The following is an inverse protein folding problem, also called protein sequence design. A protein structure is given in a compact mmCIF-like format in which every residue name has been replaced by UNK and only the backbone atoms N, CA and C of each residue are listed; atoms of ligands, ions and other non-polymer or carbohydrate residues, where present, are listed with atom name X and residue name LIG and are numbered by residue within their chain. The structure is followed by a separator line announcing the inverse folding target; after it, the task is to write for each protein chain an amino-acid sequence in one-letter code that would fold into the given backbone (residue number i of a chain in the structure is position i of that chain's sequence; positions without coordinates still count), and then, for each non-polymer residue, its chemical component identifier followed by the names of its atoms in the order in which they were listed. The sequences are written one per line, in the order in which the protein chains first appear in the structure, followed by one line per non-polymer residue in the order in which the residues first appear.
data_IF_044983714204
#
_entry.id   IF_044983714204
#
_cell.length_a   1.000
_cell.length_b   1.000
_cell.length_c   1.000
_cell.angle_alpha   90.00
_cell.angle_beta   90.00
_cell.angle_gamma   90.00
#
_symmetry.space_group_name_H-M   'P 1'
#
loop_
_entity.id
_entity.type
_entity.pdbx_description
1 polymer ?
#
# COMPACT_ATOMS: atom_id res chain seq x y z
N UNK A 1 28.39 -9.96 -11.30
CA UNK A 1 26.88 -10.14 -11.35
C UNK A 1 26.33 -10.36 -10.11
N UNK A 2 24.85 -9.05 -9.85
CA UNK A 2 24.59 -9.67 -8.24
C UNK A 2 23.62 -10.34 -8.30
N UNK A 3 23.69 -10.68 -7.27
CA UNK A 3 22.85 -12.23 -6.70
C UNK A 3 21.48 -11.48 -6.30
N UNK A 4 19.98 -12.49 -7.47
CA UNK A 4 18.71 -12.30 -6.79
C UNK A 4 18.87 -12.25 -5.62
N UNK A 5 18.35 -11.38 -4.62
CA UNK A 5 17.83 -12.10 -3.57
C UNK A 5 16.31 -12.19 -3.58
N UNK A 6 16.25 -12.85 -2.21
CA UNK A 6 14.45 -13.81 -2.29
C UNK A 6 13.44 -12.48 -2.40
N UNK A 7 13.61 -11.45 -1.48
CA UNK A 7 12.90 -10.47 -1.54
C UNK A 7 12.01 -9.92 -2.97
N UNK A 8 13.69 -9.65 -3.94
CA UNK A 8 13.36 -9.43 -5.34
C UNK A 8 12.32 -10.16 -5.73
N UNK A 9 12.74 -11.48 -5.86
CA UNK A 9 11.52 -12.57 -6.67
C UNK A 9 10.33 -12.65 -6.18
N UNK A 10 10.26 -11.91 -4.66
CA UNK A 10 9.01 -12.17 -4.24
C UNK A 10 8.38 -10.47 -4.71
N UNK A 11 8.92 -9.87 -4.58
CA UNK A 11 8.47 -8.31 -5.77
C UNK A 11 8.30 -8.51 -7.21
N UNK A 12 8.78 -9.02 -8.00
CA UNK A 12 8.33 -9.49 -9.19
C UNK A 12 7.28 -10.48 -9.36
N UNK A 13 7.16 -11.55 -8.17
CA UNK A 13 6.18 -12.18 -8.30
C UNK A 13 4.25 -11.35 -8.26
N UNK A 14 4.81 -10.45 -7.17
CA UNK A 14 4.07 -9.78 -6.35
C UNK A 14 2.96 -8.84 -7.69
N UNK A 15 4.15 -8.39 -9.00
CA UNK A 15 3.88 -7.66 -9.78
C UNK A 15 3.50 -8.47 -10.85
N UNK A 16 3.74 -9.84 -10.96
CA UNK A 16 3.07 -10.70 -12.49
C UNK A 16 1.96 -10.98 -11.80
N UNK A 17 1.64 -11.05 -10.72
CA UNK A 17 0.37 -11.48 -9.99
C UNK A 17 -0.48 -10.50 -10.36
N UNK A 18 -0.38 -9.31 -10.16
CA UNK A 18 -1.01 -7.97 -10.05
C UNK A 18 -1.77 -7.92 -11.79
N UNK A 19 -0.38 -7.95 -12.81
CA UNK A 19 -0.93 -7.85 -13.70
C UNK A 19 -1.41 -9.66 -14.47
N UNK A 20 -1.32 -10.06 -14.07
CA UNK A 20 -2.08 -11.14 -14.83
C UNK A 20 -3.91 -11.30 -14.10
N UNK A 21 -4.25 -10.50 -13.08
CA UNK A 21 -5.37 -9.89 -12.72
C UNK A 21 -6.08 -8.75 -13.38
N UNK A 22 -5.36 -7.96 -14.08
CA UNK A 22 -5.23 -7.27 -15.12
C UNK A 22 -5.49 -5.96 -14.80
N UNK A 23 -4.22 -5.93 -13.57
CA UNK A 23 -3.89 -4.40 -13.67
C UNK A 23 -2.52 -4.02 -14.82
N UNK A 24 -3.30 -2.84 -14.98
CA UNK A 24 -2.55 -2.33 -16.27
C UNK A 24 -2.08 -1.35 -16.39
N UNK A 25 -2.38 -0.28 -15.39
CA UNK A 25 -2.10 1.30 -15.38
C UNK A 25 -0.66 1.38 -15.10
N UNK A 26 0.23 1.35 -15.04
CA UNK A 26 1.80 1.49 -15.13
C UNK A 26 2.23 2.57 -13.87
N UNK A 27 1.10 3.44 -13.63
CA UNK A 27 1.68 4.37 -12.78
C UNK A 27 0.87 3.34 -11.25
N UNK A 28 0.40 2.60 -11.56
CA UNK A 28 -0.44 2.28 -10.30
C UNK A 28 0.56 1.11 -9.72
N UNK A 29 0.82 0.64 -11.14
CA UNK A 29 2.07 -0.89 -10.73
C UNK A 29 3.08 -0.06 -9.92
N UNK A 30 3.38 0.86 -10.21
CA UNK A 30 5.13 1.52 -10.16
C UNK A 30 4.70 1.78 -8.54
N UNK A 31 3.60 2.51 -8.30
CA UNK A 31 3.40 2.70 -6.71
C UNK A 31 3.42 1.89 -5.76
N UNK A 32 2.31 0.35 -6.39
CA UNK A 32 2.69 -1.03 -5.48
C UNK A 32 4.18 -1.47 -5.30
N UNK A 33 4.98 -1.35 -6.47
CA UNK A 33 6.34 -1.20 -6.40
C UNK A 33 7.07 -0.78 -5.08
N UNK A 34 6.74 0.54 -5.53
CA UNK A 34 7.68 1.32 -4.30
C UNK A 34 7.29 1.49 -2.93
N UNK A 35 5.97 1.36 -2.91
CA UNK A 35 5.19 0.99 -1.21
C UNK A 35 6.17 -0.44 -0.81
N UNK A 36 6.76 -0.23 0.23
CA UNK A 36 7.53 -1.61 0.87
C UNK A 36 6.01 -1.71 1.82
N UNK A 37 5.72 -2.82 1.54
CA UNK A 37 4.06 -3.25 2.32
C UNK A 37 4.30 -4.21 3.69
N UNK A 38 5.76 -4.70 3.78
CA UNK A 38 6.13 -5.45 5.03
C UNK A 38 6.29 -4.21 5.92
N UNK A 39 6.08 -3.40 5.85
CA UNK A 39 6.63 -2.03 6.34
C UNK A 39 5.00 -1.48 6.96
N UNK A 40 3.91 -1.74 6.90
CA UNK A 40 2.64 -2.09 6.82
C UNK A 40 1.63 -2.89 7.67
N UNK A 41 2.74 -4.29 8.09
CA UNK A 41 1.92 -5.05 8.99
C UNK A 41 3.18 -5.24 9.96
N UNK A 42 2.29 -5.96 10.96
CA UNK A 42 3.19 -6.59 11.93
C UNK A 42 4.31 -7.23 11.89
N UNK A 43 5.54 -7.29 12.80
CA UNK A 43 6.89 -8.20 12.27
C UNK A 43 6.62 -9.52 12.70
N UNK A 44 5.34 -10.04 12.69
CA UNK A 44 5.05 -11.65 12.61
C UNK A 44 4.01 -11.61 11.71
N UNK A 45 3.96 -11.25 10.85
CA UNK A 45 3.05 -11.17 9.58
C UNK A 45 3.91 -10.63 8.31
N UNK A 46 5.20 -10.16 8.35
CA UNK A 46 6.06 -9.49 7.30
C UNK A 46 6.69 -10.27 5.79
N UNK A 47 6.54 -11.98 6.38
CA UNK A 47 6.94 -13.22 5.85
C UNK A 47 5.47 -13.39 4.68
N UNK A 48 4.36 -13.03 5.01
CA UNK A 48 3.35 -13.11 4.36
C UNK A 48 2.34 -11.56 3.57
N UNK A 49 3.58 -10.56 3.39
CA UNK A 49 3.03 -9.54 3.31
C UNK A 49 2.40 -9.39 2.11
N UNK A 50 3.18 -9.82 0.86
CA UNK A 50 3.20 -9.75 -0.39
C UNK A 50 2.41 -11.16 -0.60
N UNK A 51 1.72 -11.74 0.04
CA UNK A 51 0.50 -12.92 -0.21
C UNK A 51 -0.50 -11.97 -0.74
N UNK A 52 -1.19 -12.65 -1.68
CA UNK A 52 -2.79 -11.74 -2.38
C UNK A 52 -3.76 -12.37 -1.08
N UNK A 53 -3.68 -11.77 -0.16
CA UNK A 53 -4.88 -11.56 1.20
C UNK A 53 -5.05 -10.85 1.58
N UNK A 54 -6.10 -10.79 2.29
CA UNK A 54 -6.21 -9.62 3.50
C UNK A 54 -5.34 -10.31 4.79
N UNK A 55 -4.38 -8.76 5.16
CA UNK A 55 -4.36 -9.39 6.93
C UNK A 55 -4.77 -8.73 7.79
N UNK A 56 -5.07 -8.92 9.29
CA UNK A 56 -5.26 -8.83 10.78
C UNK A 56 -4.37 -7.77 10.49
N UNK A 57 -4.83 -7.02 11.25
CA UNK A 57 -4.03 -5.45 11.68
C UNK A 57 -4.97 -5.10 13.03
N UNK A 58 -4.07 -3.72 14.21
CA UNK A 58 -5.05 -4.01 15.43
C UNK A 58 -6.50 -3.17 15.14
N UNK A 59 -7.23 -3.55 16.31
CA UNK A 59 -8.99 -2.90 16.58
C UNK A 59 -9.48 -4.10 15.63
N UNK A 60 -9.37 -4.81 15.28
CA UNK A 60 -10.11 -5.98 14.59
C UNK A 60 -10.19 -6.10 12.83
N UNK A 61 -9.51 -4.63 12.46
CA UNK A 61 -9.37 -4.41 11.06
C UNK A 61 -8.38 -5.26 10.02
N UNK A 62 -8.57 -4.55 8.67
CA UNK A 62 -7.28 -5.82 7.99
C UNK A 62 -6.51 -4.46 6.99
N UNK A 63 -5.12 -4.80 6.59
CA UNK A 63 -5.22 -4.33 5.41
C UNK A 63 -5.29 -4.75 4.25
N UNK A 64 -5.67 -4.20 3.17
CA UNK A 64 -6.59 -5.01 1.92
C UNK A 64 -5.85 -6.09 1.15
N UNK A 65 -6.78 -6.68 1.00
CA UNK A 65 -5.69 -7.82 -0.31
C UNK A 65 -5.01 -6.77 -1.43
N UNK A 66 -3.77 -7.24 -1.92
CA UNK A 66 -2.78 -6.49 -2.81
C UNK A 66 -3.50 -6.12 -3.91
N UNK A 67 -4.53 -7.48 -4.62
CA UNK A 67 -5.20 -6.77 -5.78
C UNK A 67 -6.05 -6.16 -5.17
N UNK A 68 -6.82 -5.81 -4.00
CA UNK A 68 -8.26 -4.51 -4.14
C UNK A 68 -7.79 -3.70 -4.00
N UNK A 69 -6.07 -3.56 -3.55
CA UNK A 69 -5.81 -1.77 -3.56
C UNK A 69 -5.52 -1.46 -4.85
N UNK A 70 -4.93 -2.06 -5.71
CA UNK A 70 -4.27 -2.18 -6.78
C UNK A 70 -5.37 -1.76 -7.50
N UNK A 71 -6.73 -2.59 -7.59
CA UNK A 71 -7.98 -2.58 -8.63
C UNK A 71 -8.18 -1.15 -8.41
N UNK A 72 -8.68 -1.24 -6.78
CA UNK A 72 -9.58 0.45 -6.44
C UNK A 72 -9.00 1.70 -6.78
N UNK A 73 -7.90 1.62 -6.70
CA UNK A 73 -6.34 2.70 -6.77
C UNK A 73 -6.54 2.79 -8.54
N UNK A 74 -6.68 1.70 -9.40
CA UNK A 74 -6.52 1.98 -10.63
C UNK A 74 -8.32 2.48 -10.98
N UNK A 75 -9.00 2.09 -10.93
CA UNK A 75 -10.76 2.86 -11.06
C UNK A 75 -10.53 4.04 -10.46
N UNK A 76 -10.19 4.69 -9.71
CA UNK A 76 -9.80 5.80 -9.10
C UNK A 76 -9.68 6.61 -10.58
N UNK A 77 -8.86 6.25 -11.39
CA UNK A 77 -7.85 7.06 -11.67
C UNK A 77 -7.31 8.34 -11.86
N UNK A 78 -6.36 7.62 -10.76
CA UNK A 78 -5.80 9.59 -10.14
C UNK A 78 -4.80 10.04 -10.80
N UNK A 79 -4.75 11.33 -11.06
CA UNK A 79 -3.48 12.34 -11.54
C UNK A 79 -2.37 13.08 -10.59
N UNK A 80 -1.43 13.42 -10.88
CA UNK A 80 -0.56 14.22 -10.02
C UNK A 80 -1.27 15.33 -9.83
N UNK A 81 -2.01 16.23 -10.02
CA UNK A 81 -2.95 17.55 -9.18
C UNK A 81 -3.77 16.98 -8.82
N UNK A 82 -4.26 15.66 -8.48
CA UNK A 82 -5.48 15.63 -7.16
C UNK A 82 -5.35 15.71 -6.25
N UNK A 83 -6.19 16.05 -5.45
CA UNK A 83 -6.30 15.84 -3.93
C UNK A 83 -7.00 14.90 -3.49
N UNK A 84 -7.01 13.53 -2.69
CA UNK A 84 -7.46 12.41 -2.59
C UNK A 84 -7.90 12.73 -0.73
N UNK A 85 -9.34 12.61 -0.72
CA UNK A 85 -9.24 12.43 0.78
C UNK A 85 -10.15 10.47 1.40
N UNK A 86 -9.01 10.32 1.87
CA UNK A 86 -9.66 8.58 2.24
C UNK A 86 -9.98 8.42 3.77
N UNK A 87 -10.81 7.77 3.97
CA UNK A 87 -12.00 7.51 4.54
C UNK A 87 -11.65 6.35 5.36
N UNK A 88 -11.17 6.23 6.65
CA UNK A 88 -10.28 4.98 7.30
C UNK A 88 -8.77 4.22 6.43
N UNK A 89 -7.93 5.04 7.46
CA UNK A 89 -6.36 5.19 7.04
C UNK A 89 -5.85 3.79 7.65
N UNK A 90 -6.36 2.78 8.29
CA UNK A 90 -6.48 1.34 9.16
C UNK A 90 -4.47 0.98 9.27
N UNK A 91 -3.97 0.31 8.52
CA UNK A 91 -2.77 0.49 7.93
C UNK A 91 -1.50 1.43 7.84
N UNK A 92 -2.53 2.04 7.08
CA UNK A 92 -1.60 3.39 6.23
C UNK A 92 -1.01 3.29 4.76
N UNK A 93 -1.06 1.88 4.76
CA UNK A 93 -0.64 1.10 3.32
C UNK A 93 -1.24 2.05 2.28
N UNK A 94 -2.61 1.94 2.09
CA UNK A 94 -3.50 2.77 0.60
C UNK A 94 -3.24 4.10 0.42
N UNK A 95 -2.78 4.93 2.16
CA UNK A 95 -2.49 5.78 2.10
C UNK A 95 -1.08 6.72 1.48
N UNK A 96 -0.31 5.63 1.79
CA UNK A 96 0.82 5.00 0.73
C UNK A 96 1.13 5.40 -0.41
N UNK A 97 -0.05 4.09 -0.90
CA UNK A 97 0.10 4.01 -2.46
C UNK A 97 -0.33 5.36 -2.95
N UNK A 98 -1.65 5.53 -2.42
CA UNK A 98 -1.95 6.78 -2.91
C UNK A 98 -1.37 8.25 -3.40
N UNK A 99 -0.09 7.91 -2.07
CA UNK A 99 0.72 9.21 -2.53
C UNK A 99 1.57 9.28 -3.45
N UNK A 100 1.97 8.22 -3.38
CA UNK A 100 2.70 8.43 -5.17
C UNK A 100 2.12 8.70 -6.30
N UNK A 101 1.06 8.83 -6.60
CA UNK A 101 -0.27 9.19 -7.63
C UNK A 101 -1.16 10.56 -7.72
N UNK A 102 -1.24 10.73 -6.18
CA UNK A 102 -2.04 12.18 -6.29
C UNK A 102 -1.04 13.31 -5.69
N UNK A 103 -1.29 14.70 -5.88
CA UNK A 103 -0.36 15.66 -5.11
C UNK A 103 -0.66 15.68 -3.79
N UNK A 104 -1.42 15.16 -3.09
CA UNK A 104 -1.43 15.18 -1.75
C UNK A 104 -2.58 14.31 -1.30
N UNK A 105 -2.68 13.48 -0.28
CA UNK A 105 -3.74 12.66 0.79
C UNK A 105 -3.90 12.84 1.89
N UNK A 106 -5.53 13.37 2.07
CA UNK A 106 -5.45 13.73 3.43
C UNK A 106 -6.53 11.87 4.00
N UNK A 107 -6.12 11.67 5.34
CA UNK A 107 -6.75 10.48 5.70
C UNK A 107 -7.30 10.65 7.05
N UNK A 108 -8.57 9.96 6.89
CA UNK A 108 -8.70 10.13 8.10
C UNK A 108 -9.28 8.56 9.31
N UNK A 109 -8.99 8.47 10.29
CA UNK A 109 -8.90 7.37 10.85
C UNK A 109 -9.82 7.42 12.48
N UNK A 110 -10.76 6.71 12.63
CA UNK A 110 -11.42 6.66 13.71
C UNK A 110 -10.55 6.27 15.37
N UNK A 111 -10.06 4.72 14.56
CA UNK A 111 -9.01 4.31 15.75
C UNK A 111 -7.70 5.16 16.35
N UNK A 112 -7.38 5.94 16.95
CA UNK A 112 -6.22 6.70 17.66
C UNK A 112 -4.78 5.54 17.44
N UNK A 113 -5.09 4.01 17.70
CA UNK A 113 -3.99 3.36 18.00
C UNK A 113 -3.73 3.08 16.73
N UNK A 114 -4.39 2.85 15.72
CA UNK A 114 -4.26 2.72 14.38
C UNK A 114 -3.72 4.29 13.45
N UNK A 115 -4.41 5.53 13.81
CA UNK A 115 -4.06 6.37 13.26
C UNK A 115 -2.48 7.14 13.72
N UNK A 116 -1.81 6.49 15.42
CA UNK A 116 -0.75 6.87 15.33
C UNK A 116 0.45 5.41 14.65
N UNK A 117 -0.20 4.75 14.67
CA UNK A 117 0.75 3.73 13.67
C UNK A 117 0.95 3.94 12.46
N UNK A 118 -0.16 4.47 11.81
CA UNK A 118 0.04 4.69 10.52
C UNK A 118 0.62 5.92 10.31
N UNK A 119 0.55 6.81 11.31
CA UNK A 119 1.43 8.05 11.16
C UNK A 119 2.79 8.17 10.89
N UNK A 120 3.30 6.89 11.91
CA UNK A 120 4.64 6.65 12.12
C UNK A 120 5.22 5.84 10.73
N UNK A 121 4.34 4.74 10.39
CA UNK A 121 5.00 4.20 9.05
C UNK A 121 4.90 5.49 8.22
N UNK A 122 4.10 6.44 7.91
CA UNK A 122 3.84 7.17 6.66
C UNK A 122 5.31 8.59 6.40
N UNK A 123 5.30 8.46 8.02
CA UNK A 123 6.62 8.97 8.32
C UNK A 123 7.88 8.45 7.67
N UNK A 124 7.87 7.32 7.93
CA UNK A 124 9.08 6.80 7.90
C UNK A 124 9.26 6.71 6.08
N UNK A 125 8.03 6.37 5.46
CA UNK A 125 7.61 6.43 4.05
C UNK A 125 8.15 7.55 3.46
N UNK A 126 8.55 8.43 3.84
CA UNK A 126 8.69 9.57 3.21
C UNK A 126 7.93 10.61 1.99
N UNK A 127 6.67 10.09 2.34
CA UNK A 127 5.72 10.76 1.31
C UNK A 127 4.68 11.43 1.98
N UNK A 128 3.99 12.68 1.32
CA UNK A 128 3.00 13.39 2.25
C UNK A 128 1.68 13.05 1.88
N UNK A 129 1.29 12.43 3.53
CA UNK A 129 -0.30 12.44 3.79
C UNK A 129 -0.24 13.23 4.82
N UNK A 130 -0.99 14.06 4.52
CA UNK A 130 -1.99 14.82 5.33
C UNK A 130 -2.99 14.61 6.27
#
# INVERSE_FOLDING_TARGET
MAEIRAADVERMEFQLALRRRGISDQAVLRAMDEVPREHFVSAALAESAYADQALPIDCGQTISQPYVVAYMTEQLEIGPQHHVLEIGTGSGYQAAVLSRLARDVVSIERYRTLADTARERLTTDRKSVV
#
